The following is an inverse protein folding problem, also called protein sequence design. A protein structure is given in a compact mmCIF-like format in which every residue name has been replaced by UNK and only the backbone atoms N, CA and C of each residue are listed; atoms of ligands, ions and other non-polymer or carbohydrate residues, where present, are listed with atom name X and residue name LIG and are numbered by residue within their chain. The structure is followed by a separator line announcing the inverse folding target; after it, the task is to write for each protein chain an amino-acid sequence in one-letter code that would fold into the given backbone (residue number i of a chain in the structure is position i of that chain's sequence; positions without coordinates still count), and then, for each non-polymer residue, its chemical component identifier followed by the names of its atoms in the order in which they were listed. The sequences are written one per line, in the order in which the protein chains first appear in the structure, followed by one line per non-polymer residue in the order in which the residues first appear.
data_IF_574538956770
#
_entry.id   IF_574538956770
#
_cell.length_a   1.000
_cell.length_b   1.000
_cell.length_c   1.000
_cell.angle_alpha   90.00
_cell.angle_beta   90.00
_cell.angle_gamma   90.00
#
_symmetry.space_group_name_H-M   'P 1'
#
loop_
_entity.id
_entity.type
_entity.pdbx_description
1 polymer ?
#
# COMPACT_ATOMS: atom_id res chain seq x y z
N UNK A 1 7.91 34.62 -4.68
CA UNK A 1 8.81 34.27 -3.80
C UNK A 1 9.05 35.61 -3.25
N UNK A 2 9.45 35.52 -1.52
CA UNK A 2 9.51 37.28 -0.86
C UNK A 2 10.74 36.89 -1.14
N UNK A 3 11.49 37.90 -2.14
CA UNK A 3 13.10 38.26 -1.95
C UNK A 3 13.47 39.12 -1.12
N UNK A 4 12.60 39.12 0.13
CA UNK A 4 13.89 39.43 1.48
C UNK A 4 14.04 38.35 2.29
N UNK A 5 14.36 37.02 1.91
CA UNK A 5 14.44 35.78 2.16
C UNK A 5 16.04 35.46 1.72
N UNK A 6 16.23 35.75 0.87
CA UNK A 6 17.25 35.47 -0.13
C UNK A 6 18.90 36.21 0.23
N UNK A 7 19.32 37.23 0.88
CA UNK A 7 20.53 37.76 1.24
C UNK A 7 20.97 36.85 1.70
N UNK A 8 20.56 35.83 3.11
CA UNK A 8 20.84 34.74 3.93
C UNK A 8 21.57 33.55 3.43
N UNK A 9 20.83 33.33 2.20
CA UNK A 9 21.42 32.25 1.50
C UNK A 9 22.30 32.13 0.49
N UNK A 10 22.65 33.38 -0.11
CA UNK A 10 23.17 33.98 -0.94
C UNK A 10 25.05 33.83 -0.01
N UNK A 11 25.27 34.29 0.90
CA UNK A 11 26.40 34.11 1.48
C UNK A 11 26.71 32.81 2.08
N UNK A 12 26.11 31.63 1.87
CA UNK A 12 26.28 31.02 2.24
C UNK A 12 27.31 29.82 0.92
N UNK A 13 28.59 29.21 1.64
CA UNK A 13 29.23 28.51 0.75
C UNK A 13 28.60 27.08 0.75
N UNK A 14 27.71 27.06 -0.59
CA UNK A 14 27.30 25.53 -0.50
C UNK A 14 28.28 24.89 -1.38
N UNK A 15 28.50 23.90 -0.52
CA UNK A 15 29.22 22.78 -0.81
C UNK A 15 28.78 21.23 -1.11
N UNK A 16 27.70 21.46 -0.39
CA UNK A 16 26.56 20.30 -1.00
C UNK A 16 25.36 20.30 -0.99
N UNK A 17 25.07 21.54 -0.63
CA UNK A 17 22.93 21.72 -0.84
C UNK A 17 23.77 22.29 -2.38
N UNK A 18 22.32 22.04 -2.78
CA UNK A 18 22.26 22.60 -4.57
C UNK A 18 23.38 22.40 -5.05
N UNK A 19 24.25 21.64 -5.47
CA UNK A 19 25.52 21.15 -6.08
C UNK A 19 24.82 20.02 -6.69
N UNK A 20 25.01 19.61 -7.84
CA UNK A 20 24.86 18.64 -8.33
C UNK A 20 25.94 17.39 -8.13
N UNK A 21 25.63 16.31 -7.59
CA UNK A 21 26.39 14.95 -7.54
C UNK A 21 26.05 14.09 -7.55
N UNK A 22 26.80 13.14 -7.82
CA UNK A 22 26.83 11.72 -8.56
C UNK A 22 26.02 10.85 -7.30
N UNK A 23 25.14 9.88 -7.42
CA UNK A 23 24.90 9.31 -6.28
C UNK A 23 25.86 8.43 -5.97
N UNK A 24 26.12 8.48 -5.20
CA UNK A 24 27.42 7.18 -3.90
C UNK A 24 27.67 6.43 -4.85
N UNK A 25 26.53 5.69 -5.22
CA UNK A 25 26.52 4.04 -5.80
C UNK A 25 26.26 4.45 -7.33
N UNK A 26 26.04 5.43 -7.79
CA UNK A 26 26.12 5.40 -9.40
C UNK A 26 27.30 5.01 -10.63
N UNK A 27 28.09 4.91 -9.89
CA UNK A 27 28.69 4.22 -10.72
C UNK A 27 28.81 2.48 -11.13
N UNK A 28 28.10 2.05 -9.96
CA UNK A 28 27.93 0.63 -9.41
C UNK A 28 26.27 0.43 -10.27
N UNK A 29 25.65 0.92 -10.33
CA UNK A 29 24.26 1.15 -11.47
C UNK A 29 24.71 1.25 -13.06
N UNK A 30 25.70 2.05 -12.92
CA UNK A 30 25.73 2.26 -14.60
C UNK A 30 26.45 0.75 -15.09
N UNK A 31 27.31 0.60 -14.54
CA UNK A 31 28.22 -0.37 -14.92
C UNK A 31 27.58 -2.37 -14.43
N UNK A 32 26.28 -2.34 -14.01
CA UNK A 32 25.85 -3.37 -13.46
C UNK A 32 26.50 -3.98 -12.70
N UNK A 33 27.10 -3.53 -11.28
CA UNK A 33 28.14 -3.95 -10.49
C UNK A 33 27.34 -3.68 -8.96
N UNK A 34 25.97 -3.35 -8.63
CA UNK A 34 25.40 -3.13 -8.30
C UNK A 34 24.07 -4.09 -7.36
N UNK A 35 24.65 -4.63 -6.22
CA UNK A 35 24.44 -6.18 -5.62
C UNK A 35 22.72 -5.52 -4.72
N UNK A 36 21.85 -6.06 -5.17
CA UNK A 36 20.49 -6.15 -4.28
C UNK A 36 20.37 -7.37 -3.36
N UNK A 37 19.34 -7.49 -2.65
CA UNK A 37 19.58 -8.13 -1.58
C UNK A 37 19.43 -9.59 -2.54
N UNK A 38 18.41 -9.90 -3.24
CA UNK A 38 18.32 -11.14 -3.79
C UNK A 38 19.75 -11.34 -4.25
N UNK A 39 20.75 -10.44 -4.66
CA UNK A 39 22.00 -10.90 -5.07
C UNK A 39 23.18 -11.21 -4.43
N UNK A 40 22.71 -11.11 -2.76
CA UNK A 40 23.84 -11.44 -1.96
C UNK A 40 23.89 -12.34 -2.04
N UNK A 41 25.62 -12.85 -1.62
CA UNK A 41 26.17 -14.28 -1.42
C UNK A 41 25.25 -14.68 -0.09
N UNK A 42 25.18 -16.22 -0.54
CA UNK A 42 24.87 -16.70 0.71
C UNK A 42 25.85 -17.28 1.35
N UNK A 43 25.77 -17.43 2.94
CA UNK A 43 26.90 -17.94 3.50
C UNK A 43 26.40 -19.57 3.56
N UNK A 44 27.37 -20.79 3.56
CA UNK A 44 27.53 -22.35 3.05
C UNK A 44 26.33 -22.25 3.87
N UNK A 45 25.50 -23.16 3.74
CA UNK A 45 24.85 -24.19 4.68
C UNK A 45 23.30 -23.33 4.87
N UNK A 46 23.34 -22.45 3.83
CA UNK A 46 21.99 -20.91 3.61
C UNK A 46 20.95 -22.43 3.50
N UNK A 47 19.88 -22.22 3.90
CA UNK A 47 18.50 -23.16 3.68
C UNK A 47 17.38 -21.81 3.07
N UNK A 48 16.66 -22.46 2.42
CA UNK A 48 15.44 -21.28 1.83
C UNK A 48 14.15 -22.13 2.27
N UNK A 49 13.47 -20.69 2.12
CA UNK A 49 12.11 -21.00 2.75
C UNK A 49 11.23 -20.80 1.75
N UNK A 50 10.02 -21.48 1.81
CA UNK A 50 8.78 -20.85 1.02
C UNK A 50 7.79 -20.81 2.00
N UNK A 51 6.32 -20.35 1.05
CA UNK A 51 4.96 -20.17 2.14
C UNK A 51 4.20 -20.99 1.45
N UNK A 52 3.19 -21.95 2.74
CA UNK A 52 2.23 -22.74 2.66
C UNK A 52 0.72 -22.12 2.76
N UNK A 53 0.21 -22.07 1.35
CA UNK A 53 -0.79 -21.01 1.40
C UNK A 53 -2.48 -21.22 1.25
N UNK A 54 -2.70 -20.56 2.21
CA UNK A 54 -4.74 -20.80 2.11
C UNK A 54 -4.88 -21.28 0.56
N UNK A 55 -6.17 -21.83 0.39
CA UNK A 55 -6.75 -22.17 -0.44
C UNK A 55 -8.25 -21.84 -0.89
N UNK A 56 -8.34 -21.03 0.47
CA UNK A 56 -9.78 -20.49 0.82
C UNK A 56 -10.10 -19.12 1.23
N UNK A 57 -11.11 -18.23 0.74
CA UNK A 57 -11.06 -16.99 1.04
C UNK A 57 -11.56 -16.81 2.24
N UNK A 58 -12.68 -17.55 2.87
CA UNK A 58 -12.78 -17.36 4.50
C UNK A 58 -13.16 -18.94 5.28
N UNK A 59 -12.42 -19.29 6.03
CA UNK A 59 -12.65 -20.35 6.48
C UNK A 59 -11.79 -21.01 7.61
N UNK A 60 -12.86 -21.94 8.36
CA UNK A 60 -11.59 -22.32 9.86
C UNK A 60 -10.62 -23.27 8.89
N UNK A 61 -9.41 -23.66 9.78
CA UNK A 61 -8.72 -24.48 9.48
C UNK A 61 -9.47 -25.68 10.32
N UNK A 62 -9.84 -26.47 9.97
CA UNK A 62 -10.35 -28.29 10.47
C UNK A 62 -9.03 -28.93 11.14
N UNK A 63 -8.32 -29.23 10.00
CA UNK A 63 -7.20 -29.94 10.14
C UNK A 63 -5.95 -29.74 9.05
N UNK A 64 -4.31 -29.72 9.51
CA UNK A 64 -3.47 -28.95 8.84
C UNK A 64 -2.67 -30.39 8.60
N UNK A 65 -2.94 -31.58 7.75
CA UNK A 65 -1.68 -32.64 7.86
C UNK A 65 -0.81 -32.20 6.55
N UNK A 66 0.49 -32.20 7.49
CA UNK A 66 1.81 -31.43 6.96
C UNK A 66 2.71 -32.60 6.41
N UNK A 67 2.25 -34.11 7.42
CA UNK A 67 3.34 -35.10 6.85
C UNK A 67 4.49 -35.16 5.45
N UNK A 68 3.56 -34.76 4.91
CA UNK A 68 3.21 -35.14 3.28
C UNK A 68 4.70 -34.08 2.72
N UNK A 69 4.52 -33.03 3.64
CA UNK A 69 5.49 -31.80 3.10
C UNK A 69 6.90 -32.28 4.06
N UNK A 70 6.80 -32.35 5.20
CA UNK A 70 7.77 -33.30 6.17
C UNK A 70 8.29 -34.23 5.38
N UNK A 71 8.14 -35.20 5.04
CA UNK A 71 8.60 -36.35 4.66
C UNK A 71 9.24 -36.07 2.95
N UNK A 72 9.24 -34.85 2.71
CA UNK A 72 10.06 -34.19 1.16
C UNK A 72 11.00 -34.54 1.58
N UNK A 73 11.79 -34.85 0.32
CA UNK A 73 13.23 -35.17 0.34
C UNK A 73 13.81 -33.67 0.29
N UNK A 74 14.79 -33.37 1.03
CA UNK A 74 15.42 -32.15 1.58
C UNK A 74 14.53 -31.21 2.07
N UNK A 75 13.72 -31.69 2.49
CA UNK A 75 13.31 -30.66 3.70
C UNK A 75 13.71 -30.72 4.92
N UNK A 76 13.64 -29.58 5.65
CA UNK A 76 14.71 -29.79 7.04
C UNK A 76 13.27 -29.34 8.29
N UNK A 77 12.84 -28.68 7.89
CA UNK A 77 11.80 -28.10 9.37
C UNK A 77 10.20 -27.22 8.24
N UNK A 78 9.42 -27.70 9.29
CA UNK A 78 7.86 -26.87 8.89
C UNK A 78 7.89 -26.72 10.22
N UNK A 79 7.13 -24.92 10.09
CA UNK A 79 6.73 -24.07 11.22
C UNK A 79 5.23 -23.33 11.06
N UNK A 80 4.68 -23.69 12.06
CA UNK A 80 3.08 -23.01 11.78
C UNK A 80 2.82 -21.63 12.81
N UNK A 81 1.62 -21.17 12.87
CA UNK A 81 1.53 -20.01 14.00
C UNK A 81 1.76 -20.57 15.75
N UNK A 82 1.96 -21.53 16.05
CA UNK A 82 2.44 -22.46 16.84
C UNK A 82 3.71 -22.18 17.59
N UNK A 83 5.12 -21.92 16.78
CA UNK A 83 6.21 -21.81 16.66
C UNK A 83 6.53 -20.49 16.74
N UNK A 84 6.08 -19.72 16.87
CA UNK A 84 6.07 -17.96 16.86
C UNK A 84 6.39 -17.51 18.40
N UNK A 85 7.39 -17.76 18.81
CA UNK A 85 7.33 -17.31 20.34
C UNK A 85 7.04 -16.43 20.90
N UNK A 86 7.20 -15.34 20.18
CA UNK A 86 6.23 -14.30 20.78
C UNK A 86 4.95 -13.54 19.92
N UNK A 87 4.88 -12.27 19.29
CA UNK A 87 3.58 -12.23 18.52
C UNK A 87 3.86 -12.46 17.57
N UNK A 88 2.84 -13.45 17.24
CA UNK A 88 2.00 -13.54 15.98
C UNK A 88 1.13 -12.18 15.30
N UNK A 89 1.95 -11.67 14.50
CA UNK A 89 1.43 -10.37 14.36
C UNK A 89 2.67 -9.48 13.33
N UNK A 90 2.12 -8.23 12.22
CA UNK A 90 3.11 -7.55 11.55
C UNK A 90 2.24 -6.37 11.15
N UNK A 91 1.32 -6.25 11.57
CA UNK A 91 0.53 -5.09 11.32
C UNK A 91 1.06 -3.66 11.58
N UNK A 92 1.30 -2.67 10.36
CA UNK A 92 2.06 -1.87 11.09
C UNK A 92 1.49 -0.44 11.71
N UNK A 93 0.41 -0.07 11.51
CA UNK A 93 -0.55 0.66 12.35
C UNK A 93 -1.41 0.01 13.75
N UNK A 94 -2.29 -1.12 13.05
CA UNK A 94 -3.23 -2.14 14.01
C UNK A 94 -2.75 -2.96 13.98
N UNK A 95 -2.77 -4.17 15.26
CA UNK A 95 -2.48 -5.29 15.28
C UNK A 95 -3.03 -6.29 15.20
N UNK A 96 -3.63 -6.28 13.64
CA UNK A 96 -4.93 -7.12 13.28
C UNK A 96 -3.75 -8.24 11.65
N UNK A 97 -3.00 -8.15 11.79
CA UNK A 97 -2.07 -8.70 10.78
C UNK A 97 -1.24 -10.26 11.18
N UNK A 98 -2.02 -11.36 11.26
CA UNK A 98 -1.35 -12.43 11.91
C UNK A 98 0.17 -12.76 10.48
N UNK A 99 1.07 -13.05 11.12
CA UNK A 99 2.43 -13.16 10.34
C UNK A 99 1.67 -14.70 9.54
N UNK A 100 1.16 -16.08 10.42
CA UNK A 100 0.98 -17.09 9.83
C UNK A 100 -1.01 -17.38 10.42
N UNK A 101 -1.61 -17.86 9.46
CA UNK A 101 -2.66 -18.09 9.86
C UNK A 101 -3.18 -19.14 11.06
N UNK A 102 -4.03 -18.57 11.86
CA UNK A 102 -4.08 -19.45 13.24
C UNK A 102 -5.54 -19.66 13.50
N UNK A 103 -5.88 -21.05 13.05
CA UNK A 103 -7.39 -21.32 13.28
C UNK A 103 -8.21 -20.91 12.04
N UNK A 104 -8.11 -20.07 11.35
CA UNK A 104 -8.79 -19.05 10.03
C UNK A 104 -8.48 -18.69 9.47
N UNK A 105 -8.56 -18.73 8.34
CA UNK A 105 -7.81 -17.99 7.02
C UNK A 105 -8.89 -16.90 6.42
N UNK A 106 -8.39 -15.98 5.98
CA UNK A 106 -8.93 -14.93 5.65
C UNK A 106 -8.80 -14.12 4.38
N UNK A 107 -8.18 -14.83 3.50
CA UNK A 107 -7.63 -15.03 2.05
C UNK A 107 -7.11 -15.71 1.33
N UNK A 108 -7.75 -16.05 -0.11
CA UNK A 108 -6.59 -16.98 -0.76
C UNK A 108 -5.15 -16.69 -0.92
N UNK A 109 -4.26 -17.31 -0.35
CA UNK A 109 -2.98 -16.97 -0.76
C UNK A 109 -2.09 -16.82 0.79
N UNK A 110 -3.06 -16.35 2.00
CA UNK A 110 -2.91 -16.30 3.26
C UNK A 110 -1.74 -17.76 3.64
N UNK A 111 -0.52 -17.25 4.32
CA UNK A 111 -0.04 -18.32 4.95
C UNK A 111 -0.34 -18.17 5.84
N UNK A 112 0.07 -19.94 6.03
CA UNK A 112 -0.50 -20.65 6.88
C UNK A 112 0.88 -21.60 7.33
N UNK A 113 1.88 -22.12 6.60
CA UNK A 113 2.91 -22.26 7.40
C UNK A 113 4.12 -21.91 6.51
N UNK A 114 5.31 -22.21 7.11
CA UNK A 114 6.54 -22.16 6.76
C UNK A 114 7.29 -23.74 5.97
N UNK A 115 7.86 -23.68 4.91
CA UNK A 115 8.58 -24.53 4.54
C UNK A 115 10.30 -24.87 4.65
N UNK A 116 11.42 -25.55 5.24
CA UNK A 116 12.70 -24.56 5.02
C UNK A 116 12.85 -26.15 4.41
N UNK A 117 13.72 -25.89 3.55
CA UNK A 117 14.28 -26.91 2.58
C UNK A 117 15.55 -26.90 1.90
N UNK A 118 16.49 -27.93 1.69
CA UNK A 118 18.02 -27.21 1.14
C UNK A 118 18.55 -26.76 -0.05
N UNK A 119 17.05 -26.71 -0.73
CA UNK A 119 16.87 -25.38 -2.17
C UNK A 119 15.47 -24.73 -2.39
N UNK A 120 15.39 -23.62 -2.95
CA UNK A 120 14.31 -23.33 -2.94
C UNK A 120 12.90 -23.45 -3.61
N UNK A 121 13.86 -24.21 -4.73
CA UNK A 121 12.42 -25.34 -5.75
C UNK A 121 12.33 -26.54 -4.77
N UNK A 122 12.59 -27.12 -4.15
CA UNK A 122 11.99 -28.32 -2.89
C UNK A 122 11.31 -27.79 -1.77
N UNK A 123 11.66 -26.45 -1.47
CA UNK A 123 10.63 -25.89 0.10
C UNK A 123 9.58 -25.38 -1.03
N UNK A 124 9.20 -24.91 -2.40
CA UNK A 124 7.85 -24.56 -3.10
C UNK A 124 7.03 -26.21 -3.93
N UNK A 125 8.20 -26.99 -4.05
CA UNK A 125 7.04 -27.70 -4.64
C UNK A 125 6.43 -28.80 -3.25
N UNK A 126 7.11 -28.87 -2.04
CA UNK A 126 6.87 -29.21 -1.04
C UNK A 126 5.78 -28.62 -0.16
N UNK A 127 5.55 -27.51 0.10
CA UNK A 127 4.72 -26.43 0.22
C UNK A 127 3.09 -26.84 -0.41
N UNK A 128 3.30 -27.42 -1.68
CA UNK A 128 1.85 -27.90 -2.40
C UNK A 128 0.99 -29.24 -2.01
N UNK A 129 2.66 -29.93 -1.27
CA UNK A 129 1.85 -31.15 -0.42
C UNK A 129 0.97 -31.24 0.76
N UNK A 130 1.17 -29.88 1.03
CA UNK A 130 -0.19 -30.15 2.34
C UNK A 130 -1.41 -30.27 1.83
N UNK A 131 -2.02 -31.52 3.18
CA UNK A 131 -3.82 -31.46 2.95
C UNK A 131 -4.06 -30.64 4.45
N UNK A 132 -4.91 -29.39 3.70
CA UNK A 132 -5.96 -28.91 4.55
C UNK A 132 -7.33 -29.01 4.67
N UNK A 133 -7.90 -29.62 5.30
CA UNK A 133 -9.27 -28.79 5.56
C UNK A 133 -10.30 -28.45 6.20
N UNK A 134 -10.86 -27.27 5.49
CA UNK A 134 -11.35 -26.27 5.68
C UNK A 134 -13.02 -26.85 5.85
N UNK A 135 -13.45 -25.57 7.39
CA UNK A 135 -14.93 -25.54 7.27
C UNK A 135 -15.28 -23.96 6.55
N UNK A 136 -15.75 -23.78 5.25
CA UNK A 136 -15.70 -22.68 4.50
C UNK A 136 -16.87 -21.31 5.42
N UNK A 137 -16.76 -20.37 5.70
CA UNK A 137 -17.26 -19.42 6.13
C UNK A 137 -17.71 -18.36 5.31
N UNK A 138 -18.55 -17.45 5.12
CA UNK A 138 -19.14 -16.57 4.12
C UNK A 138 -17.75 -15.41 3.97
N UNK A 139 -17.57 -14.85 2.87
CA UNK A 139 -16.76 -14.10 1.90
C UNK A 139 -17.51 -12.60 1.60
N UNK A 140 -16.63 -11.79 1.77
CA UNK A 140 -16.72 -10.90 1.35
C UNK A 140 -15.52 -10.04 0.39
N UNK A 141 -15.94 -9.96 -0.74
CA UNK A 141 -14.92 -9.91 -1.70
C UNK A 141 -14.87 -9.27 -2.69
N UNK A 142 -15.53 -7.82 -2.51
CA UNK A 142 -15.35 -6.50 -2.95
C UNK A 142 -15.94 -5.25 -1.95
N UNK A 143 -15.63 -3.87 -2.74
CA UNK A 143 -15.42 -2.79 -2.09
C UNK A 143 -17.53 -2.64 -1.58
N UNK A 144 -18.36 -2.88 -2.57
CA UNK A 144 -19.68 -2.17 -2.82
C UNK A 144 -20.20 -3.72 -1.71
N UNK A 145 -19.56 -4.85 -1.60
CA UNK A 145 -20.26 -5.47 -0.31
C UNK A 145 -19.63 -5.44 0.73
N UNK A 146 -18.88 -4.93 0.75
CA UNK A 146 -17.90 -4.59 2.53
C UNK A 146 -18.84 -3.42 2.93
N UNK A 147 -19.06 -2.49 2.27
CA UNK A 147 -20.11 -1.03 2.00
C UNK A 147 -21.33 -1.58 2.62
N UNK A 148 -22.06 -2.77 1.79
CA UNK A 148 -23.62 -2.99 2.25
C UNK A 148 -23.80 -4.02 3.43
N UNK A 149 -22.28 -4.27 3.94
CA UNK A 149 -22.25 -5.40 5.28
C UNK A 149 -21.69 -4.11 6.09
N UNK A 150 -21.69 -3.27 5.99
CA UNK A 150 -20.65 -2.46 6.93
C UNK A 150 -19.57 -3.06 7.62
N UNK A 151 -18.57 -3.63 6.93
CA UNK A 151 -17.90 -4.54 7.18
C UNK A 151 -16.50 -3.61 6.65
N UNK A 152 -15.68 -3.34 7.99
CA UNK A 152 -14.51 -1.91 8.05
C UNK A 152 -13.68 -2.23 8.68
N UNK A 153 -12.36 -2.22 8.08
CA UNK A 153 -11.04 -2.39 9.24
C UNK A 153 -10.44 -0.87 10.16
N UNK A 154 -10.94 -0.13 9.64
CA UNK A 154 -11.31 1.09 10.63
C UNK A 154 -12.66 2.03 10.54
N UNK A 155 -13.31 2.52 10.72
CA UNK A 155 -14.59 3.63 11.28
C UNK A 155 -14.54 4.75 10.21
N UNK A 156 -15.39 4.36 9.51
CA UNK A 156 -15.85 5.57 8.59
C UNK A 156 -15.19 7.43 8.90
N UNK A 157 -15.01 8.19 7.84
CA UNK A 157 -14.55 9.53 8.09
C UNK A 157 -15.09 9.93 7.02
N UNK A 158 -15.19 11.42 7.58
CA UNK A 158 -15.99 12.21 6.73
C UNK A 158 -15.44 13.47 6.83
N UNK A 159 -15.30 14.48 5.98
CA UNK A 159 -15.11 15.85 5.85
C UNK A 159 -16.32 16.51 4.76
N UNK A 160 -16.41 17.99 5.08
CA UNK A 160 -17.49 18.55 4.75
C UNK A 160 -17.80 20.04 4.98
N UNK A 161 -17.73 20.68 4.01
CA UNK A 161 -18.19 22.01 4.17
C UNK A 161 -19.44 22.82 3.80
N UNK A 162 -19.74 23.42 3.99
CA UNK A 162 -20.81 23.82 3.96
C UNK A 162 -22.37 22.75 3.77
N UNK A 163 -23.70 22.99 2.98
CA UNK A 163 -24.89 21.94 2.52
C UNK A 163 -24.44 21.82 1.21
N UNK A 164 -23.35 20.39 1.04
CA UNK A 164 -23.47 20.14 -0.39
C UNK A 164 -24.82 19.25 -1.13
N UNK A 165 -25.70 18.80 -0.11
CA UNK A 165 -26.96 17.64 -0.44
C UNK A 165 -28.05 19.10 -0.72
N UNK A 166 -27.98 19.94 0.05
CA UNK A 166 -28.88 20.84 -0.73
C UNK A 166 -28.57 21.76 -1.45
N UNK A 167 -27.50 22.13 -1.67
CA UNK A 167 -26.91 23.27 -3.00
C UNK A 167 -27.19 22.41 -4.43
N UNK A 168 -26.68 20.66 -4.28
CA UNK A 168 -26.94 20.19 -4.97
C UNK A 168 -28.42 19.99 -6.06
N UNK A 169 -28.85 19.80 -5.02
CA UNK A 169 -30.33 19.82 -4.95
C UNK A 169 -31.19 20.90 -5.53
N UNK A 170 -30.74 22.26 -5.41
CA UNK A 170 -31.28 23.13 -5.73
C UNK A 170 -30.52 24.00 -6.81
N UNK A 171 -29.21 23.05 -7.58
CA UNK A 171 -28.97 23.87 -8.84
C UNK A 171 -29.68 23.47 -10.22
N UNK A 172 -29.19 24.41 -10.93
CA UNK A 172 -30.31 24.19 -12.02
C UNK A 172 -29.71 22.60 -12.97
N UNK A 173 -28.28 22.25 -12.62
CA UNK A 173 -28.12 21.14 -13.39
C UNK A 173 -27.63 20.15 -12.50
N UNK A 174 -27.62 18.70 -12.23
CA UNK A 174 -27.37 17.69 -11.46
C UNK A 174 -26.68 16.33 -12.13
N UNK A 175 -26.16 15.65 -11.55
CA UNK A 175 -25.59 14.65 -12.13
C UNK A 175 -25.29 13.78 -10.69
N UNK A 176 -25.53 12.40 -10.93
CA UNK A 176 -25.50 11.58 -10.26
C UNK A 176 -25.35 10.11 -10.44
N UNK A 177 -24.03 9.38 -9.83
CA UNK A 177 -23.82 8.08 -10.41
C UNK A 177 -22.63 7.12 -9.68
N UNK A 178 -22.27 5.99 -10.22
CA UNK A 178 -20.88 5.43 -9.92
C UNK A 178 -20.24 5.17 -10.72
N UNK A 179 -18.96 5.24 -9.78
CA UNK A 179 -17.54 4.69 -10.50
C UNK A 179 -16.82 3.42 -10.09
N UNK A 180 -15.95 2.79 -10.76
CA UNK A 180 -14.97 2.11 -10.31
C UNK A 180 -13.99 1.87 -10.21
N UNK A 181 -12.83 2.17 -9.62
CA UNK A 181 -11.46 2.03 -9.98
C UNK A 181 -10.71 0.74 -9.63
N UNK A 182 -9.86 0.16 -10.66
CA UNK A 182 -9.01 -0.98 -10.60
C UNK A 182 -7.91 -0.49 -9.64
N UNK A 183 -7.22 -1.67 -9.08
CA UNK A 183 -6.34 -1.39 -8.22
C UNK A 183 -5.01 -1.80 -9.23
N UNK A 184 -3.94 -1.54 -8.53
CA UNK A 184 -2.71 -1.33 -9.87
C UNK A 184 -1.35 -2.43 -8.60
N UNK A 185 -1.13 -3.52 -10.08
CA UNK A 185 0.20 -3.98 -9.11
C UNK A 185 1.54 -3.27 -8.93
N UNK A 186 2.28 -3.32 -8.07
CA UNK A 186 3.61 -2.35 -8.03
C UNK A 186 4.29 -3.23 -9.02
N UNK A 187 4.37 -4.31 -9.17
CA UNK A 187 5.64 -4.85 -9.95
C UNK A 187 7.04 -4.26 -9.78
N UNK A 188 7.83 -4.12 -8.73
CA UNK A 188 8.83 -4.04 -8.83
C UNK A 188 9.43 -5.23 -9.17
N UNK A 189 10.36 -4.77 -9.73
CA UNK A 189 11.60 -5.92 -10.36
C UNK A 189 12.11 -7.13 -9.65
N UNK A 190 12.70 -6.16 -8.33
CA UNK A 190 13.30 -7.40 -7.55
C UNK A 190 12.21 -7.47 -6.59
N UNK A 191 11.61 -8.90 -6.38
CA UNK A 191 10.62 -9.34 -5.42
C UNK A 191 10.90 -9.51 -4.12
N UNK A 192 9.45 -9.72 -3.75
CA UNK A 192 9.82 -9.73 -2.18
C UNK A 192 11.23 -10.94 -1.97
N UNK A 193 11.97 -10.48 -0.64
CA UNK A 193 13.42 -11.26 -0.52
C UNK A 193 13.70 -10.87 0.83
N UNK A 194 13.84 -12.11 1.95
CA UNK A 194 14.70 -11.77 3.37
C UNK A 194 15.45 -12.78 3.26
N UNK A 195 16.87 -12.53 3.90
CA UNK A 195 17.69 -13.15 4.19
C UNK A 195 18.03 -12.87 5.53
N UNK A 196 17.94 -14.14 6.35
CA UNK A 196 17.86 -14.12 7.94
C UNK A 196 19.22 -15.09 8.79
N UNK A 197 20.17 -14.19 8.99
CA UNK A 197 21.33 -14.88 9.18
C UNK A 197 20.87 -15.03 10.91
N UNK A 198 21.36 -15.66 12.44
CA UNK A 198 21.25 -15.95 13.68
C UNK A 198 22.82 -15.62 13.93
N UNK A 199 22.59 -14.91 15.02
CA UNK A 199 24.35 -14.10 15.61
C UNK A 199 24.09 -14.73 16.97
N UNK A 200 25.20 -14.43 17.68
CA UNK A 200 25.38 -14.46 18.88
C UNK A 200 24.18 -13.83 20.09
N UNK A 201 23.89 -14.43 21.06
CA UNK A 201 23.24 -13.83 22.16
C UNK A 201 21.50 -13.91 21.50
N UNK A 202 21.03 -14.26 21.13
CA UNK A 202 19.57 -14.22 20.68
C UNK A 202 19.41 -12.79 18.95
N UNK A 203 20.75 -12.79 18.98
CA UNK A 203 21.42 -11.81 17.75
C UNK A 203 20.24 -11.99 16.30
N UNK A 204 19.43 -11.25 15.86
CA UNK A 204 19.44 -11.43 14.47
C UNK A 204 19.73 -10.52 13.44
N UNK A 205 20.83 -10.81 12.29
CA UNK A 205 20.88 -10.05 10.83
C UNK A 205 19.90 -10.26 10.09
N UNK A 206 19.07 -9.63 9.81
CA UNK A 206 18.29 -9.52 8.05
C UNK A 206 18.22 -8.50 7.30
N UNK A 207 18.88 -9.13 6.10
CA UNK A 207 18.86 -8.79 5.04
C UNK A 207 17.50 -8.72 4.28
N UNK A 208 16.53 -7.61 4.16
CA UNK A 208 15.25 -7.46 3.13
C UNK A 208 15.17 -6.48 2.78
N UNK A 209 14.90 -6.62 1.22
CA UNK A 209 14.56 -5.41 0.43
C UNK A 209 13.14 -5.10 1.12
N UNK A 210 13.16 -3.80 1.64
CA UNK A 210 12.33 -3.17 1.94
C UNK A 210 12.64 -1.34 2.02
N UNK A 211 11.03 -0.63 1.93
CA UNK A 211 11.05 0.67 2.06
C UNK A 211 11.38 1.03 3.53
N UNK A 212 11.16 0.23 4.92
CA UNK A 212 11.08 0.55 6.24
C UNK A 212 12.07 -0.41 6.72
N UNK A 213 13.04 -0.58 7.05
CA UNK A 213 14.39 -1.42 8.01
C UNK A 213 13.98 -1.20 9.40
N UNK A 214 13.67 0.30 9.97
CA UNK A 214 13.42 0.62 11.06
C UNK A 214 11.89 -0.51 11.70
N UNK A 215 10.73 -0.24 10.71
CA UNK A 215 9.75 -0.99 10.92
C UNK A 215 10.30 -2.68 11.15
N UNK A 216 11.28 -3.18 9.87
CA UNK A 216 11.58 -4.54 9.90
C UNK A 216 12.39 -5.35 11.39
N UNK A 217 12.53 -4.25 11.42
CA UNK A 217 13.59 -4.40 12.65
C UNK A 217 12.55 -4.49 14.37
N UNK A 218 11.08 -3.89 13.90
CA UNK A 218 10.62 -4.16 15.59
C UNK A 218 9.85 -5.22 15.53
N UNK A 219 9.17 -5.33 14.14
CA UNK A 219 8.20 -6.77 13.89
C UNK A 219 9.00 -8.34 14.00
N UNK A 220 9.92 -8.01 13.27
CA UNK A 220 11.21 -9.14 13.38
C UNK A 220 11.31 -9.36 15.08
N UNK A 221 12.34 -8.50 16.05
CA UNK A 221 12.11 -8.34 17.47
C UNK A 221 10.55 -9.09 18.30
N UNK A 222 9.32 -8.69 18.18
CA UNK A 222 8.18 -8.83 18.32
C UNK A 222 7.81 -10.54 18.19
N UNK A 223 7.76 -10.49 16.97
CA UNK A 223 8.21 -11.85 16.39
C UNK A 223 8.78 -13.18 17.05
N UNK A 224 9.82 -12.46 17.37
CA UNK A 224 10.96 -13.49 18.46
C UNK A 224 11.24 -13.73 19.99
N UNK A 225 9.78 -12.42 20.09
CA UNK A 225 10.07 -12.33 21.42
C UNK A 225 11.86 -11.71 22.02
N UNK A 226 12.30 -10.88 21.58
CA UNK A 226 13.22 -10.33 21.91
C UNK A 226 13.91 -8.99 22.02
N UNK A 227 14.20 -8.37 22.51
CA UNK A 227 14.71 -6.82 22.14
C UNK A 227 14.80 -6.56 21.13
N UNK A 228 14.58 -5.36 20.46
CA UNK A 228 14.78 -4.51 19.23
C UNK A 228 16.25 -4.26 19.39
N UNK A 229 17.13 -4.12 20.10
CA UNK A 229 18.45 -3.73 19.59
C UNK A 229 19.26 -5.36 18.86
N UNK A 230 18.67 -6.57 19.42
CA UNK A 230 19.03 -8.01 19.27
C UNK A 230 19.11 -7.82 17.59
N UNK A 231 18.17 -7.18 17.14
CA UNK A 231 17.65 -7.66 15.34
C UNK A 231 18.59 -5.91 14.64
N UNK A 232 19.16 -6.68 13.83
CA UNK A 232 19.57 -5.58 12.84
C UNK A 232 18.92 -5.92 11.59
N UNK A 233 18.61 -5.24 10.59
CA UNK A 233 18.20 -4.85 9.52
C UNK A 233 18.83 -4.07 8.18
N UNK A 234 19.33 -4.66 7.09
CA UNK A 234 19.94 -4.19 6.15
C UNK A 234 19.54 -3.87 4.76
N UNK A 235 19.28 -3.03 4.43
CA UNK A 235 18.60 -2.66 2.87
C UNK A 235 19.91 -2.09 2.44
N UNK A 236 20.36 -2.14 1.47
CA UNK A 236 21.64 -1.44 1.09
C UNK A 236 20.97 -0.43 -0.25
N UNK A 237 20.55 -1.07 -1.02
CA UNK A 237 19.43 -0.69 -2.27
C UNK A 237 18.49 -1.54 -2.42
N UNK A 238 17.74 -1.23 -3.22
CA UNK A 238 16.09 -1.80 -3.75
C UNK A 238 16.12 -1.80 -5.06
N UNK A 239 14.93 -3.05 -5.13
CA UNK A 239 15.12 -3.18 -6.81
C UNK A 239 13.72 -2.44 -7.15
N UNK A 240 13.35 -1.71 -6.53
CA UNK A 240 11.53 -0.84 -6.82
C UNK A 240 11.21 -1.75 -5.27
N UNK A 241 9.85 -0.39 -4.85
CA UNK A 241 9.43 -0.49 -3.91
C UNK A 241 7.55 0.05 -4.40
N UNK A 242 7.73 1.40 -4.68
CA UNK A 242 6.75 1.64 -5.03
C UNK A 242 5.32 1.67 -3.94
N UNK A 243 5.93 1.61 -2.69
CA UNK A 243 4.61 1.28 -1.60
C UNK A 243 4.45 -0.10 -1.27
N UNK A 244 5.11 -0.96 -1.92
CA UNK A 244 4.44 -2.29 -1.82
C UNK A 244 5.57 -3.09 -1.14
N UNK A 245 6.77 -2.53 -0.65
CA UNK A 245 7.56 -2.88 0.29
C UNK A 245 8.14 -1.73 1.74
N UNK A 246 6.98 -1.10 2.02
CA UNK A 246 6.76 -0.53 2.91
C UNK A 246 6.35 -1.20 4.35
N UNK A 247 5.18 -1.98 4.66
CA UNK A 247 4.54 -2.73 4.97
C UNK A 247 4.90 -4.04 4.92
N UNK A 248 4.75 -4.54 3.72
CA UNK A 248 4.04 -5.97 3.39
C UNK A 248 5.68 -6.33 3.39
N UNK A 249 6.82 -5.81 3.42
CA UNK A 249 8.18 -7.36 3.26
C UNK A 249 8.30 -7.72 5.23
N UNK A 250 7.29 -7.33 5.94
CA UNK A 250 7.26 -7.71 6.97
C UNK A 250 6.71 -9.39 7.30
N UNK A 251 5.99 -9.77 6.59
CA UNK A 251 5.86 -11.22 6.60
C UNK A 251 6.82 -11.69 5.72
N UNK A 252 7.69 -11.54 5.14
CA UNK A 252 9.22 -12.27 4.84
C UNK A 252 10.05 -12.08 5.30
N UNK A 253 10.01 -10.85 6.04
CA UNK A 253 11.00 -10.54 7.32
C UNK A 253 11.40 -11.64 8.43
N UNK A 254 9.95 -11.30 8.89
CA UNK A 254 9.55 -12.85 9.96
C UNK A 254 9.71 -13.84 10.14
N UNK A 255 9.08 -14.44 8.89
CA UNK A 255 8.82 -15.73 8.35
C UNK A 255 10.59 -16.02 7.89
N UNK A 256 11.25 -15.68 7.63
CA UNK A 256 12.96 -15.86 7.45
C UNK A 256 13.45 -15.60 8.71
N UNK A 257 13.26 -14.71 9.61
CA UNK A 257 13.87 -14.68 10.84
C UNK A 257 13.47 -15.66 11.72
N UNK A 258 12.37 -16.36 12.03
CA UNK A 258 11.93 -17.61 12.90
C UNK A 258 12.35 -18.34 11.86
N UNK A 259 12.43 -18.99 10.79
CA UNK A 259 13.12 -20.17 10.37
C UNK A 259 14.63 -20.24 11.06
N UNK A 260 15.52 -19.04 10.58
CA UNK A 260 16.62 -18.98 10.94
C UNK A 260 16.89 -19.06 12.43
N UNK A 261 15.78 -18.38 13.18
CA UNK A 261 16.01 -18.41 14.81
C UNK A 261 15.85 -19.77 15.43
N UNK A 262 14.73 -20.55 14.36
CA UNK A 262 14.70 -21.94 15.66
C UNK A 262 15.63 -23.45 14.71
N UNK A 263 16.55 -22.95 13.67
CA UNK A 263 17.37 -23.91 13.09
C UNK A 263 18.60 -23.37 13.46
N UNK A 264 19.20 -22.49 13.99
CA UNK A 264 20.05 -21.73 14.11
C UNK A 264 21.27 -21.58 12.55
N UNK A 265 20.71 -21.77 12.07
CA UNK A 265 21.14 -21.27 10.61
C UNK A 265 20.69 -20.42 9.74
N UNK A 266 21.19 -20.01 8.84
CA UNK A 266 20.89 -18.85 7.91
C UNK A 266 19.92 -19.86 6.98
N UNK A 267 18.76 -18.42 6.83
CA UNK A 267 17.68 -19.00 5.68
C UNK A 267 16.96 -17.51 5.16
N UNK A 268 17.06 -18.16 3.63
CA UNK A 268 16.85 -16.78 2.98
C UNK A 268 15.22 -17.24 2.40
N UNK A 269 14.74 -16.39 2.05
CA UNK A 269 12.74 -16.62 1.46
C UNK A 269 13.10 -15.48 0.80
N UNK A 270 12.37 -16.09 -0.44
CA UNK A 270 12.01 -15.09 -1.79
C UNK A 270 11.09 -15.41 -2.09
N UNK A 271 10.13 -14.69 -2.29
CA UNK A 271 9.18 -15.04 -3.15
C UNK A 271 8.90 -15.35 -4.45
N UNK A 272 8.06 -16.21 -5.16
CA UNK A 272 8.59 -16.00 -6.95
C UNK A 272 7.37 -14.80 -7.39
N UNK A 273 7.14 -14.47 -8.35
CA UNK A 273 6.21 -13.54 -8.73
C UNK A 273 5.18 -13.69 -8.53
N UNK A 274 4.41 -15.02 -8.46
CA UNK A 274 2.88 -15.73 -8.88
C UNK A 274 2.62 -15.72 -7.65
N UNK A 275 3.69 -15.80 -6.59
CA UNK A 275 3.03 -16.13 -5.14
C UNK A 275 2.95 -14.28 -4.58
N UNK A 276 4.38 -13.88 -4.86
CA UNK A 276 3.89 -12.19 -4.40
C UNK A 276 2.85 -11.79 -5.08
N UNK A 277 2.34 -11.81 -6.31
CA UNK A 277 1.33 -11.23 -6.76
C UNK A 277 -0.15 -11.89 -6.03
N UNK A 278 0.27 -13.10 -5.40
CA UNK A 278 -1.07 -13.74 -4.13
C UNK A 278 -0.99 -13.00 -3.68
N UNK A 279 0.11 -13.32 -2.58
CA UNK A 279 0.33 -12.79 -1.08
C UNK A 279 0.09 -11.37 -0.84
N UNK A 280 0.47 -10.66 -1.81
CA UNK A 280 1.27 -8.82 -0.96
C UNK A 280 -0.02 -8.18 -1.85
N UNK A 281 -0.03 -7.02 -0.75
CA UNK A 281 -1.07 -6.40 -1.25
C UNK A 281 -0.81 -4.87 -2.15
N UNK A 282 -1.63 -4.58 -2.57
CA UNK A 282 -1.84 -3.56 -3.88
C UNK A 282 -2.09 -2.34 -3.84
N UNK A 283 -2.09 -1.73 -5.06
CA UNK A 283 -3.05 -0.24 -4.69
C UNK A 283 -4.60 -0.76 -4.29
N UNK A 284 -5.16 -0.14 -3.65
CA UNK A 284 -6.62 -0.06 -3.40
C UNK A 284 -7.14 0.30 -4.43
N UNK A 285 -8.27 -0.22 -4.85
CA UNK A 285 -9.19 -0.73 -5.80
C UNK A 285 -10.16 -0.13 -5.05
N UNK A 286 -10.85 1.10 -5.59
CA UNK A 286 -12.35 1.76 -5.01
C UNK A 286 -13.87 2.15 -5.95
N UNK A 287 -14.70 2.04 -5.15
CA UNK A 287 -16.16 2.20 -5.26
C UNK A 287 -16.42 3.72 -5.13
N UNK A 288 -17.00 4.29 -5.78
CA UNK A 288 -17.48 5.65 -5.81
C UNK A 288 -18.98 5.78 -5.54
N UNK A 289 -19.78 6.32 -4.69
CA UNK A 289 -20.92 7.21 -5.14
C UNK A 289 -20.98 8.44 -5.38
N UNK A 290 -21.40 9.34 -6.24
CA UNK A 290 -21.44 10.78 -5.96
C UNK A 290 -22.58 11.55 -6.66
N UNK A 291 -23.29 12.58 -6.00
CA UNK A 291 -24.03 13.80 -6.03
C UNK A 291 -23.55 14.49 -6.28
N UNK A 292 -23.89 15.67 -7.73
CA UNK A 292 -23.40 17.23 -7.93
C UNK A 292 -24.05 17.84 -8.65
N UNK A 293 -24.30 19.33 -8.25
CA UNK A 293 -25.12 20.16 -8.91
C UNK A 293 -23.87 21.15 -8.85
N UNK A 294 -24.53 21.72 -10.20
CA UNK A 294 -23.37 22.84 -11.40
C UNK A 294 -24.50 23.70 -12.10
N UNK A 295 -24.11 24.88 -12.61
CA UNK A 295 -24.68 25.82 -13.63
C UNK A 295 -24.50 25.33 -15.13
N UNK A 296 -25.14 26.94 -15.90
CA UNK A 296 -25.17 26.26 -17.17
C UNK A 296 -23.74 26.73 -17.92
N UNK A 297 -22.54 27.21 -17.08
CA UNK A 297 -21.14 27.16 -17.28
C UNK A 297 -20.82 26.19 -16.62
N UNK A 298 -20.72 25.32 -15.81
CA UNK A 298 -20.35 24.13 -15.51
C UNK A 298 -19.47 24.18 -14.15
N UNK A 299 -19.61 25.39 -13.65
CA UNK A 299 -19.49 25.44 -11.99
C UNK A 299 -20.25 25.06 -11.19
N UNK A 300 -19.49 24.23 -10.30
CA UNK A 300 -19.82 23.13 -9.64
C UNK A 300 -20.70 24.06 -7.99
N UNK A 301 -21.90 23.65 -7.99
CA UNK A 301 -22.46 24.46 -6.50
C UNK A 301 -22.61 23.94 -5.24
N UNK A 302 -22.52 22.70 -5.28
CA UNK A 302 -22.07 21.08 -4.65
C UNK A 302 -22.15 19.75 -4.60
N UNK A 303 -21.03 19.75 -4.01
CA UNK A 303 -21.07 17.75 -4.86
C UNK A 303 -20.68 16.97 -3.25
N UNK A 304 -21.07 15.95 -3.29
CA UNK A 304 -21.06 14.99 -2.73
C UNK A 304 -20.75 13.66 -2.97
N UNK A 305 -19.72 12.61 -2.35
CA UNK A 305 -19.00 11.90 -2.97
C UNK A 305 -18.80 10.43 -1.39
N UNK A 306 -19.23 9.38 -1.71
CA UNK A 306 -19.04 8.37 -0.58
C UNK A 306 -18.11 7.58 -1.42
N UNK A 307 -16.76 7.21 -1.03
CA UNK A 307 -15.64 6.44 -1.55
C UNK A 307 -15.15 5.33 -0.70
N UNK A 308 -15.52 3.69 -1.35
CA UNK A 308 -15.28 2.63 -0.20
C UNK A 308 -14.15 2.36 -1.25
N UNK A 309 -12.93 1.94 -0.42
CA UNK A 309 -11.86 1.05 -0.46
C UNK A 309 -12.07 -0.68 -0.10
N UNK A 310 -11.55 -1.28 -0.65
CA UNK A 310 -11.34 -2.36 -0.76
C UNK A 310 -10.34 -2.74 0.00
N UNK A 311 -9.76 -2.96 1.31
CA UNK A 311 -8.99 -2.79 2.20
C UNK A 311 -8.21 -4.12 2.20
N UNK A 312 -8.60 -5.13 2.23
CA UNK A 312 -8.41 -6.75 2.74
C UNK A 312 -9.26 -7.12 3.97
N UNK A 313 -8.16 -7.84 4.61
CA UNK A 313 -8.76 -8.69 5.69
C UNK A 313 -8.04 -7.79 6.79
N UNK A 314 -6.67 -6.98 6.78
CA UNK A 314 -6.05 -6.67 7.90
C UNK A 314 -6.29 -4.91 7.32
N UNK A 315 -6.15 -3.93 8.53
CA UNK A 315 -5.49 -2.55 8.70
C UNK A 315 -4.79 -2.18 7.18
N UNK A 316 -3.70 -2.53 7.42
CA UNK A 316 -2.55 -2.05 6.69
C UNK A 316 -2.40 -0.35 7.07
N UNK A 317 -1.96 -0.10 5.93
CA UNK A 317 -1.99 1.22 5.39
C UNK A 317 -3.18 1.77 5.05
N UNK A 318 -4.63 1.35 5.06
CA UNK A 318 -5.84 1.46 4.67
C UNK A 318 -6.29 2.74 4.63
N UNK A 319 -6.18 3.11 6.10
CA UNK A 319 -5.99 4.59 6.47
C UNK A 319 -5.77 5.52 6.49
N UNK A 320 -4.02 5.77 6.13
CA UNK A 320 -3.11 6.82 5.52
C UNK A 320 -3.76 6.73 4.27
N UNK A 321 -3.98 5.90 3.48
CA UNK A 321 -4.55 6.11 2.18
C UNK A 321 -5.66 6.69 1.98
N UNK A 322 -6.67 6.05 2.75
CA UNK A 322 -7.90 6.77 2.79
C UNK A 322 -8.55 8.15 3.45
N UNK A 323 -7.39 8.55 4.28
CA UNK A 323 -7.62 10.13 4.61
C UNK A 323 -6.94 10.95 3.36
N UNK A 324 -5.66 10.34 2.92
CA UNK A 324 -4.81 11.00 1.78
C UNK A 324 -6.29 11.02 0.54
N UNK A 325 -7.20 9.94 0.06
CA UNK A 325 -8.00 10.22 -0.57
C UNK A 325 -8.72 11.33 -0.75
N UNK A 326 -9.59 11.10 0.64
CA UNK A 326 -10.52 12.24 1.25
C UNK A 326 -9.88 13.46 1.20
N UNK A 327 -8.63 13.94 1.30
CA UNK A 327 -8.17 15.31 1.47
C UNK A 327 -7.63 15.45 -0.20
N UNK A 328 -6.95 14.68 -1.34
CA UNK A 328 -7.19 15.10 -2.73
C UNK A 328 -8.50 14.98 -3.34
N UNK A 329 -9.49 14.70 -2.70
CA UNK A 329 -10.68 14.88 -3.43
C UNK A 329 -10.51 16.18 -4.27
N UNK A 330 -11.12 16.90 -3.76
CA UNK A 330 -10.73 18.55 -4.10
C UNK A 330 -9.90 19.10 -5.58
N UNK A 331 -8.41 17.88 -5.46
CA UNK A 331 -7.49 18.13 -6.63
C UNK A 331 -6.89 19.33 -6.80
N UNK A 332 -7.27 19.77 -8.01
CA UNK A 332 -7.30 21.36 -8.24
C UNK A 332 -8.08 22.49 -7.86
N UNK A 333 -9.36 21.56 -7.62
CA UNK A 333 -10.89 22.88 -7.63
C UNK A 333 -10.97 23.30 -6.25
N UNK A 334 -11.97 24.17 -6.51
CA UNK A 334 -12.44 25.15 -5.33
C UNK A 334 -13.79 24.68 -5.39
N UNK A 335 -14.28 23.99 -4.53
CA UNK A 335 -15.87 23.41 -4.00
C UNK A 335 -16.12 23.94 -2.53
N UNK A 336 -16.93 24.98 -3.43
CA UNK A 336 -17.88 25.52 -2.04
C UNK A 336 -18.65 24.64 -1.37
N UNK A 337 -19.57 23.78 -1.77
CA UNK A 337 -20.29 22.65 -0.53
C UNK A 337 -19.76 21.50 -0.92
N UNK A 338 -18.97 20.81 0.07
CA UNK A 338 -18.52 19.57 -0.41
C UNK A 338 -19.04 18.54 0.67
N UNK A 339 -19.39 17.15 0.68
CA UNK A 339 -19.24 15.96 1.75
C UNK A 339 -18.96 15.04 0.88
N UNK A 340 -17.68 14.61 1.96
CA UNK A 340 -16.48 13.35 1.27
C UNK A 340 -16.74 12.51 2.79
N UNK A 341 -17.39 11.12 1.95
CA UNK A 341 -17.56 10.20 2.97
C UNK A 341 -16.87 8.84 2.35
N UNK A 342 -15.39 8.57 3.55
CA UNK A 342 -14.50 7.51 3.27
C UNK A 342 -15.01 6.40 4.15
N UNK A 343 -14.94 4.90 3.63
CA UNK A 343 -15.08 3.62 4.29
C UNK A 343 -13.83 2.70 3.82
N UNK A 344 -13.50 1.92 4.48
CA UNK A 344 -12.22 1.19 4.54
C UNK A 344 -12.49 -0.36 4.78
N UNK A 345 -13.09 -0.64 3.62
CA UNK A 345 -13.89 -2.05 3.46
C UNK A 345 -13.29 -3.14 3.68
N UNK A 346 -13.62 -4.05 5.18
CA UNK A 346 -12.78 -5.13 5.04
C UNK A 346 -13.33 -6.14 4.49
N UNK A 347 -12.18 -6.93 3.52
CA UNK A 347 -12.56 -7.80 2.51
C UNK A 347 -11.93 -9.21 3.31
N UNK A 348 -12.19 -10.50 2.52
CA UNK A 348 -11.86 -11.56 2.18
C UNK A 348 -10.68 -12.12 1.95
N UNK A 349 -10.02 -10.90 1.08
CA UNK A 349 -8.64 -10.69 0.22
C UNK A 349 -7.32 -9.76 0.80
N UNK A 350 -6.67 -10.03 0.06
CA UNK A 350 -4.63 -9.62 0.71
C UNK A 350 -5.46 -8.23 1.02
N UNK A 351 -4.23 -8.18 2.19
CA UNK A 351 -4.44 -6.59 2.84
C UNK A 351 -4.01 -5.48 2.14
N UNK A 352 -4.48 -4.58 1.44
CA UNK A 352 -4.12 -3.62 0.01
C UNK A 352 -3.52 -2.60 0.91
N UNK A 353 -2.97 -2.14 0.10
CA UNK A 353 -1.32 -1.41 0.67
C UNK A 353 -1.04 -0.25 0.11
N UNK A 354 0.13 0.43 0.74
CA UNK A 354 0.94 1.56 -0.39
C UNK A 354 1.26 1.61 -1.58
N UNK A 355 1.08 2.49 -2.82
CA UNK A 355 1.34 2.81 -3.75
C UNK A 355 1.22 3.62 -4.46
N UNK A 356 1.97 4.14 -5.07
CA UNK A 356 2.70 5.67 -5.63
C UNK A 356 1.94 6.54 -5.54
N UNK A 357 2.02 7.60 -4.79
CA UNK A 357 0.44 8.90 -5.28
C UNK A 357 -0.59 8.48 -3.61
N UNK A 358 -0.47 7.11 -3.08
CA UNK A 358 -1.24 6.63 -1.47
C UNK A 358 -2.15 7.16 -1.29
N UNK A 359 -3.39 7.43 -2.40
CA UNK A 359 -4.74 7.39 -2.20
C UNK A 359 -4.59 8.63 -2.92
N UNK A 360 -3.46 9.75 -3.14
CA UNK A 360 -4.15 10.81 -3.80
C UNK A 360 -4.74 10.76 -5.60
N UNK A 361 -3.82 9.24 -6.02
CA UNK A 361 -4.85 8.89 -7.48
C UNK A 361 -6.17 9.06 -6.99
N UNK A 362 -6.53 8.27 -6.64
CA UNK A 362 -8.23 7.84 -6.02
C UNK A 362 -8.94 8.97 -5.78
N UNK A 363 -8.21 10.23 -4.98
CA UNK A 363 -9.51 10.88 -5.33
C UNK A 363 -9.54 11.84 -5.90
N UNK A 364 -8.29 12.03 -6.61
CA UNK A 364 -8.07 13.06 -7.98
C UNK A 364 -9.51 12.30 -8.98
N UNK A 365 -9.27 10.59 -9.03
CA UNK A 365 -9.57 10.24 -10.02
C UNK A 365 -11.15 10.48 -10.08
N UNK A 366 -11.87 10.61 -9.38
CA UNK A 366 -13.36 10.54 -8.72
C UNK A 366 -13.56 12.18 -9.41
N UNK A 367 -12.96 13.27 -8.80
CA UNK A 367 -13.62 14.79 -9.23
C UNK A 367 -13.34 14.57 -10.54
N UNK A 368 -12.15 14.29 -11.49
CA UNK A 368 -11.51 14.38 -12.66
C UNK A 368 -12.64 14.18 -13.51
N UNK A 369 -13.31 12.56 -13.08
CA UNK A 369 -13.77 11.94 -14.04
C UNK A 369 -15.34 12.90 -13.87
N UNK A 370 -15.92 13.13 -12.64
CA UNK A 370 -17.08 14.10 -12.45
C UNK A 370 -17.11 15.54 -13.13
N UNK A 371 -15.97 15.89 -13.51
CA UNK A 371 -15.72 17.41 -13.98
C UNK A 371 -16.41 17.18 -16.00
N UNK A 372 -15.50 15.85 -16.27
CA UNK A 372 -15.54 15.43 -17.64
C UNK A 372 -17.38 15.08 -17.78
N UNK A 373 -17.79 14.98 -16.83
CA UNK A 373 -19.31 13.94 -16.91
C UNK A 373 -19.87 15.71 -17.30
N UNK A 374 -19.97 16.72 -16.18
CA UNK A 374 -20.18 18.00 -16.41
C UNK A 374 -19.98 18.06 -17.92
N UNK A 375 -18.72 18.45 -18.39
CA UNK A 375 -18.43 18.78 -19.58
C UNK A 375 -19.41 18.41 -20.59
N UNK A 376 -19.21 17.04 -20.48
CA UNK A 376 -20.29 15.96 -21.52
C UNK A 376 -21.89 16.43 -22.08
N UNK A 377 -22.43 16.43 -20.48
CA UNK A 377 -23.54 16.76 -20.57
C UNK A 377 -23.72 18.32 -20.69
N UNK A 378 -23.29 19.35 -20.83
CA UNK A 378 -23.17 20.42 -21.08
C UNK A 378 -22.90 21.04 -22.89
N UNK A 379 -22.14 19.98 -23.45
CA UNK A 379 -21.21 20.30 -24.64
C UNK A 379 -19.84 20.74 -24.40
N UNK A 380 -19.79 21.22 -23.24
CA UNK A 380 -18.34 22.26 -22.90
C UNK A 380 -17.31 21.55 -23.52
N UNK A 381 -16.02 22.60 -23.78
CA UNK A 381 -14.63 21.87 -23.65
C UNK A 381 -14.29 21.98 -22.14
N UNK A 382 -13.38 20.18 -21.60
CA UNK A 382 -13.13 20.03 -20.53
C UNK A 382 -12.76 20.42 -19.58
N UNK A 383 -11.68 21.31 -20.72
CA UNK A 383 -10.65 22.29 -20.09
C UNK A 383 -11.31 23.24 -19.44
N UNK A 384 -12.63 23.82 -20.46
CA UNK A 384 -13.25 25.40 -19.92
C UNK A 384 -13.81 25.10 -18.10
N UNK A 385 -14.34 23.45 -18.48
CA UNK A 385 -14.56 23.45 -17.09
C UNK A 385 -14.14 23.59 -15.78
N UNK A 386 -12.78 22.77 -16.05
CA UNK A 386 -11.91 23.44 -15.22
C UNK A 386 -11.36 23.82 -14.79
N UNK A 387 -11.06 25.27 -15.92
CA UNK A 387 -11.04 26.34 -15.70
C UNK A 387 -11.58 27.04 -14.60
N UNK A 388 -13.58 26.86 -14.90
CA UNK A 388 -14.69 27.69 -13.60
C UNK A 388 -14.12 27.24 -12.72
N UNK A 389 -13.96 25.97 -12.13
CA UNK A 389 -13.79 25.37 -10.81
C UNK A 389 -12.45 25.75 -10.12
N UNK A 390 -11.20 26.04 -10.71
CA UNK A 390 -9.97 26.20 -10.28
C UNK A 390 -10.07 27.16 -8.91
N UNK A 391 -9.07 26.64 -7.98
CA UNK A 391 -8.99 27.64 -6.92
C UNK A 391 -8.39 28.53 -7.38
N UNK A 392 -8.86 29.84 -6.55
CA UNK A 392 -8.43 31.06 -6.88
C UNK A 392 -6.93 31.60 -6.35
N UNK A 393 -6.74 32.87 -6.36
CA UNK A 393 -4.96 33.01 -5.42
C UNK A 393 -5.68 34.59 -4.54
N UNK A 394 -6.45 34.77 -4.64
CA UNK A 394 -7.36 35.52 -3.19
C UNK A 394 -8.14 35.64 -2.74
N UNK A 395 -8.93 34.73 -3.37
CA UNK A 395 -10.38 33.86 -2.90
C UNK A 395 -10.65 33.00 -3.33
N UNK A 396 -11.33 31.86 -3.10
CA UNK A 396 -11.18 31.04 -3.26
C UNK A 396 -10.27 29.92 -3.63
N UNK A 397 -9.32 29.99 -2.36
CA UNK A 397 -8.54 29.55 -2.16
C UNK A 397 -8.21 28.48 -0.88
N UNK A 398 -9.29 28.05 -0.37
CA UNK A 398 -9.21 27.35 1.10
C UNK A 398 -9.46 26.03 0.89
N UNK A 399 -8.84 24.69 1.60
CA UNK A 399 -9.30 23.66 0.97
C UNK A 399 -10.57 23.29 1.61
N UNK A 400 -11.06 22.29 1.76
CA UNK A 400 -12.45 21.77 2.54
C UNK A 400 -11.58 21.12 3.99
N UNK A 401 -10.68 21.13 4.18
CA UNK A 401 -9.71 20.69 5.16
C UNK A 401 -9.38 21.57 5.91
N UNK A 402 -9.44 22.97 5.64
CA UNK A 402 -9.39 24.08 5.89
C UNK A 402 -7.83 24.88 5.89
N UNK A 403 -6.86 24.56 4.75
CA UNK A 403 -5.50 24.84 4.37
C UNK A 403 -5.95 26.12 3.33
N UNK A 404 -5.47 26.96 3.70
CA UNK A 404 -5.25 27.99 2.58
C UNK A 404 -4.09 27.87 1.95
N UNK A 405 -4.15 27.83 0.29
CA UNK A 405 -3.20 28.05 -0.88
C UNK A 405 -2.99 28.93 -1.33
N UNK A 406 -1.52 29.31 -1.03
CA UNK A 406 -0.83 30.50 -0.83
C UNK A 406 0.18 31.09 -1.94
N UNK A 407 0.41 30.14 -2.69
CA UNK A 407 1.52 30.11 -4.17
C UNK A 407 0.57 29.09 -5.58
N UNK A 408 -0.74 29.46 -5.36
CA UNK A 408 -1.41 29.68 -6.54
C UNK A 408 -1.10 29.45 -8.22
N UNK A 409 -0.16 28.70 -8.77
CA UNK A 409 0.64 29.24 -9.85
C UNK A 409 -0.09 28.57 -10.98
N UNK A 410 -1.83 27.62 -10.82
CA UNK A 410 -2.34 26.84 -11.46
C UNK A 410 -2.92 27.70 -13.00
N UNK A 411 -3.60 28.73 -12.58
CA UNK A 411 -3.57 29.87 -14.00
C UNK A 411 -2.08 29.63 -14.84
N UNK A 412 -1.41 29.62 -14.18
CA UNK A 412 0.03 30.50 -14.92
C UNK A 412 -0.05 29.09 -15.47
N UNK A 413 0.23 27.78 -15.22
CA UNK A 413 1.03 26.88 -15.47
C UNK A 413 0.28 26.56 -16.91
N UNK A 414 -0.74 26.67 -16.12
CA UNK A 414 -2.25 26.05 -17.26
C UNK A 414 -2.08 26.94 -19.05
N UNK A 415 -1.54 28.13 -18.73
CA UNK A 415 -1.96 29.28 -19.63
C UNK A 415 -0.22 28.74 -20.56
N UNK A 416 1.22 28.54 -19.55
CA UNK A 416 2.30 28.69 -20.54
C UNK A 416 1.94 26.88 -21.08
N UNK A 417 1.47 26.19 -20.58
CA UNK A 417 1.26 24.67 -21.22
C UNK A 417 0.44 24.92 -22.34
N UNK A 418 -0.88 25.60 -22.48
CA UNK A 418 -1.63 25.64 -23.77
C UNK A 418 -0.91 26.32 -24.71
N UNK A 419 0.35 27.56 -24.04
CA UNK A 419 0.88 28.17 -25.70
C UNK A 419 1.91 26.85 -26.16
N UNK A 420 2.63 26.89 -24.94
CA UNK A 420 3.46 25.61 -25.53
C UNK A 420 3.56 24.51 -26.84
N UNK A 421 2.65 23.60 -25.87
CA UNK A 421 1.96 22.09 -26.19
C UNK A 421 1.44 22.21 -28.03
N UNK A 422 1.17 23.11 -27.97
CA UNK A 422 0.07 22.87 -29.48
C UNK A 422 -0.94 22.13 -29.42
N UNK A 423 -1.87 22.36 -28.10
CA UNK A 423 -3.03 21.90 -27.87
C UNK A 423 -4.32 22.61 -27.90
#
# INVERSE_FOLDING_TARGET
MNQQAEPFLNDLDFRQVHVSRPHESAHLHVSGRASYTDDLPVLAGTLHAALGLSTRAHARIVSADLDAVRATPGVVAVFTAEDIPGVNDCGPVIHDDPVLADGVVQFVGQPVFIVVATSHDVARLAARRAKIDYAELPAILTAQAARAAESYVLPPMKLARGDAAGRAAAAPRRDAGELTLGGQEQFYLEGQVAYAVPKDDDGMHVYCSTQHPSEMQHVVAHLLGVASHNVLVECRRMGGGFGGKESQSALFACCAALAAWKLLCPVKLRADRDDDMIITGKRHDFHYRYDVGYDETGAIDGVSVEMTSRCGFSADLSGPVMTRAVCHFDNAYWLPDVSIAGYCGKTNTQSNTAFRGFGGPQGAFAIETIIDNIARDLGLDPLDVRYRNLYGRDERNVTPYGQTIEDNVLHALLGELEATSGX
#
